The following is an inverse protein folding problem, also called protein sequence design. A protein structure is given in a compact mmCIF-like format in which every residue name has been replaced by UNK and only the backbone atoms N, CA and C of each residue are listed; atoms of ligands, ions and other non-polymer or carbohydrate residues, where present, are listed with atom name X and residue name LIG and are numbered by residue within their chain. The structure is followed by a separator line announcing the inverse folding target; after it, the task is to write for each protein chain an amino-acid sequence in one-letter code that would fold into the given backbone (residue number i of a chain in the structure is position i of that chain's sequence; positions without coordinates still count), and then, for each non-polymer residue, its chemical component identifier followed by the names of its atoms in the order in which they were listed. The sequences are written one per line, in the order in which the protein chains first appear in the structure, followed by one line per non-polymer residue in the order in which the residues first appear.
data_IF_298032517123
#
_entry.id   IF_298032517123
#
_cell.length_a   1.000
_cell.length_b   1.000
_cell.length_c   1.000
_cell.angle_alpha   90.00
_cell.angle_beta   90.00
_cell.angle_gamma   90.00
#
_symmetry.space_group_name_H-M   'P 1'
#
loop_
_entity.id
_entity.type
_entity.pdbx_description
1 polymer ?
#
# COMPACT_ATOMS: atom_id res chain seq x y z
N UNK A 1 22.51 -17.69 16.98
CA UNK A 1 22.47 -17.84 15.29
C UNK A 1 21.42 -18.91 14.85
N UNK A 2 20.29 -18.39 14.76
CA UNK A 2 18.89 -19.21 14.49
C UNK A 2 18.79 -18.97 12.91
N UNK A 3 19.14 -19.28 12.04
CA UNK A 3 18.78 -19.62 10.79
C UNK A 3 17.90 -20.04 10.26
N UNK A 4 17.32 -19.83 9.01
CA UNK A 4 16.07 -20.02 7.88
C UNK A 4 16.18 -21.17 7.71
N UNK A 5 15.66 -22.61 8.77
CA UNK A 5 15.93 -23.69 8.72
C UNK A 5 14.82 -24.24 7.20
N UNK A 6 15.13 -24.42 6.27
CA UNK A 6 14.18 -25.38 5.10
C UNK A 6 14.59 -26.90 6.19
N UNK A 7 13.93 -28.24 5.68
CA UNK A 7 14.01 -29.13 6.25
C UNK A 7 13.79 -29.61 4.77
N UNK A 8 14.23 -30.88 4.17
CA UNK A 8 14.54 -31.36 2.82
C UNK A 8 13.61 -32.85 3.82
N UNK A 9 12.27 -33.02 3.01
CA UNK A 9 12.09 -34.47 3.46
C UNK A 9 11.33 -34.92 2.26
N UNK A 10 11.86 -36.15 1.21
CA UNK A 10 11.41 -36.15 0.11
C UNK A 10 11.10 -35.89 -0.61
N UNK A 11 12.30 -34.75 -1.16
CA UNK A 11 12.39 -34.12 -2.13
C UNK A 11 11.35 -32.92 -2.58
N UNK A 12 10.29 -32.66 -1.83
CA UNK A 12 9.63 -31.03 -1.39
C UNK A 12 9.88 -30.30 -0.55
N UNK A 13 9.79 -29.06 -0.96
CA UNK A 13 10.13 -27.51 -0.58
C UNK A 13 9.08 -27.52 0.18
N UNK A 14 8.68 -27.63 1.58
CA UNK A 14 7.73 -27.73 3.00
C UNK A 14 7.84 -26.35 3.06
N UNK A 15 7.32 -25.17 3.12
CA UNK A 15 6.87 -24.08 3.36
C UNK A 15 6.87 -24.54 5.19
N UNK A 16 7.82 -23.94 6.47
CA UNK A 16 7.47 -23.94 7.83
C UNK A 16 6.21 -23.10 7.46
N UNK A 17 5.08 -23.77 7.29
CA UNK A 17 3.46 -22.88 7.65
C UNK A 17 3.76 -22.37 9.15
N UNK A 18 3.56 -21.07 9.35
CA UNK A 18 3.14 -20.77 10.68
C UNK A 18 1.94 -21.19 11.17
N UNK A 19 1.87 -21.77 12.23
CA UNK A 19 1.02 -23.15 12.47
C UNK A 19 -0.03 -22.65 12.09
N UNK A 20 -0.88 -23.32 11.67
CA UNK A 20 -2.15 -23.32 11.08
C UNK A 20 -2.89 -23.62 12.45
N UNK A 21 -3.66 -22.78 12.95
CA UNK A 21 -4.01 -22.07 13.92
C UNK A 21 -4.88 -23.70 14.83
N UNK A 22 -4.96 -24.69 13.87
CA UNK A 22 -5.53 -26.45 14.30
C UNK A 22 -4.12 -27.22 15.07
N UNK A 23 -2.79 -26.69 15.16
CA UNK A 23 -1.55 -27.23 15.46
C UNK A 23 -1.71 -26.83 16.88
N UNK A 24 -1.62 -26.00 17.56
CA UNK A 24 -1.39 -25.65 18.94
C UNK A 24 -2.77 -26.40 19.52
N UNK A 25 -3.79 -26.13 18.84
CA UNK A 25 -5.17 -26.77 19.68
C UNK A 25 -5.21 -28.31 19.94
N UNK A 26 -4.68 -28.65 20.93
CA UNK A 26 -5.21 -30.43 20.65
C UNK A 26 -6.91 -30.57 21.30
N UNK A 27 -7.22 -31.50 19.99
CA UNK A 27 -8.33 -32.31 20.61
C UNK A 27 -8.11 -33.51 20.85
N UNK A 28 -8.95 -33.95 21.53
CA UNK A 28 -9.94 -33.41 22.17
C UNK A 28 -9.18 -32.36 23.67
N UNK A 29 -9.38 -31.57 24.29
CA UNK A 29 -8.48 -30.46 25.00
C UNK A 29 -8.33 -31.30 27.02
N UNK A 30 -7.03 -30.77 26.94
CA UNK A 30 -6.87 -31.67 28.67
C UNK A 30 -6.94 -30.00 29.75
N UNK A 31 -8.11 -29.86 29.96
CA UNK A 31 -7.82 -28.46 30.77
C UNK A 31 -7.64 -29.25 32.61
N UNK A 32 -6.97 -27.94 32.92
CA UNK A 32 -7.02 -28.14 34.52
C UNK A 32 -8.42 -28.41 35.05
N UNK A 33 -9.07 -29.62 35.63
CA UNK A 33 -9.94 -29.94 36.84
C UNK A 33 -10.49 -28.50 37.34
N UNK A 34 -9.43 -28.04 38.33
CA UNK A 34 -9.51 -26.96 39.26
C UNK A 34 -9.39 -25.84 38.07
N UNK A 35 -10.72 -25.23 38.77
CA UNK A 35 -11.31 -23.80 37.86
C UNK A 35 -9.75 -22.30 38.84
N UNK A 36 -9.11 -22.00 38.05
CA UNK A 36 -8.39 -20.72 37.97
C UNK A 36 -9.02 -19.58 39.16
N UNK A 37 -8.75 -19.35 40.29
CA UNK A 37 -8.86 -17.95 40.89
C UNK A 37 -8.37 -16.96 39.95
N UNK A 38 -8.75 -15.73 39.35
CA UNK A 38 -8.51 -14.54 39.05
C UNK A 38 -8.01 -13.99 39.67
N UNK A 39 -7.08 -12.88 39.31
CA UNK A 39 -6.76 -11.86 40.02
C UNK A 39 -7.93 -10.70 40.39
N UNK A 40 -8.01 -10.01 41.12
CA UNK A 40 -8.93 -8.61 40.97
C UNK A 40 -8.97 -7.76 39.46
N UNK A 41 -10.05 -8.03 38.81
CA UNK A 41 -9.76 -7.40 37.43
C UNK A 41 -9.39 -7.55 36.28
N UNK A 42 -9.15 -9.14 36.64
CA UNK A 42 -8.93 -10.24 35.59
C UNK A 42 -9.99 -11.05 35.32
N UNK A 43 -11.12 -10.80 34.13
CA UNK A 43 -12.14 -12.06 34.07
C UNK A 43 -11.53 -14.00 33.66
N UNK A 44 -12.73 -14.48 34.05
CA UNK A 44 -12.26 -15.69 34.04
C UNK A 44 -12.92 -15.65 32.19
N UNK A 45 -11.89 -16.47 31.14
CA UNK A 45 -12.66 -16.23 30.07
C UNK A 45 -11.73 -17.56 29.28
N UNK A 46 -11.99 -17.88 28.08
CA UNK A 46 -11.28 -18.88 27.72
C UNK A 46 -10.25 -19.34 26.78
N UNK A 47 -9.59 -19.87 26.77
CA UNK A 47 -8.30 -19.88 25.70
C UNK A 47 -8.19 -19.71 24.94
N UNK A 48 -7.15 -19.41 23.49
CA UNK A 48 -7.22 -19.25 21.99
C UNK A 48 -7.44 -20.19 21.74
N UNK A 49 -7.91 -21.78 22.07
CA UNK A 49 -8.48 -22.25 21.65
C UNK A 49 -9.88 -23.08 21.95
N UNK A 50 -10.71 -21.77 22.64
CA UNK A 50 -11.61 -21.89 22.95
C UNK A 50 -12.39 -23.02 24.07
N UNK A 51 -11.42 -23.47 24.78
CA UNK A 51 -11.56 -25.05 25.49
C UNK A 51 -11.74 -24.90 27.19
N UNK A 52 -10.17 -24.12 27.03
CA UNK A 52 -9.82 -24.05 28.74
C UNK A 52 -10.19 -22.74 29.24
N UNK A 53 -10.60 -23.00 31.06
CA UNK A 53 -11.04 -21.29 31.15
C UNK A 53 -9.60 -21.35 31.94
N UNK A 54 -9.16 -20.18 31.59
CA UNK A 54 -8.15 -19.05 31.77
C UNK A 54 -8.04 -17.78 32.74
N UNK A 55 -7.26 -17.02 32.99
CA UNK A 55 -7.84 -15.52 33.64
C UNK A 55 -6.63 -14.83 32.30
N UNK A 56 -8.07 -13.76 31.85
CA UNK A 56 -7.73 -12.89 31.22
C UNK A 56 -6.51 -12.23 31.43
N UNK A 57 -5.69 -11.69 30.61
CA UNK A 57 -4.42 -11.19 30.82
C UNK A 57 -4.42 -9.41 30.45
N UNK A 58 -4.16 -8.90 31.70
CA UNK A 58 -4.07 -7.41 31.70
C UNK A 58 -3.24 -6.50 30.71
N UNK A 59 -3.80 -5.45 30.16
CA UNK A 59 -2.51 -4.21 30.00
C UNK A 59 -1.58 -4.60 30.60
N UNK A 60 -0.43 -4.62 29.54
CA UNK A 60 1.03 -4.99 29.57
C UNK A 60 1.53 -6.30 29.73
N UNK A 61 0.35 -7.28 30.33
CA UNK A 61 0.91 -8.77 30.69
C UNK A 61 1.46 -9.43 29.29
N UNK A 62 2.14 -10.05 29.37
CA UNK A 62 2.70 -11.02 28.43
C UNK A 62 1.24 -11.91 27.99
N UNK A 63 1.03 -12.39 26.41
CA UNK A 63 0.10 -12.86 25.95
C UNK A 63 0.59 -13.91 25.33
N UNK A 64 0.25 -14.89 24.62
CA UNK A 64 0.62 -15.21 23.68
C UNK A 64 -0.87 -16.58 22.81
N UNK A 65 -0.74 -17.49 22.34
CA UNK A 65 -2.03 -18.00 21.77
C UNK A 65 -2.73 -18.72 22.72
N UNK A 66 -2.34 -19.41 23.91
CA UNK A 66 -3.07 -19.80 24.92
C UNK A 66 -3.96 -18.98 26.14
N UNK A 67 -2.83 -17.81 26.39
CA UNK A 67 -3.27 -16.53 27.30
C UNK A 67 -3.73 -15.72 26.66
N UNK A 68 -4.71 -15.02 26.64
CA UNK A 68 -5.60 -14.34 25.81
C UNK A 68 -5.86 -13.36 26.48
N UNK A 69 -5.92 -11.50 26.18
CA UNK A 69 -5.93 -10.83 26.69
C UNK A 69 -7.43 -10.66 27.12
N UNK A 70 -7.69 -9.25 28.08
CA UNK A 70 -9.15 -9.04 28.57
C UNK A 70 -9.65 -8.24 27.56
N UNK A 71 -10.19 -9.18 26.58
CA UNK A 71 -11.45 -8.29 25.24
C UNK A 71 -12.39 -7.48 25.97
N UNK A 72 -12.54 -7.86 27.23
CA UNK A 72 -13.95 -7.11 28.07
C UNK A 72 -13.50 -5.24 28.19
N UNK A 73 -12.19 -5.67 28.22
CA UNK A 73 -11.52 -4.12 27.82
C UNK A 73 -10.90 -3.16 27.09
N UNK A 74 -11.37 -4.04 25.87
CA UNK A 74 -10.87 -3.30 24.28
C UNK A 74 -9.37 -3.77 24.53
N UNK A 75 -8.37 -5.22 25.12
CA UNK A 75 -7.55 -5.37 24.82
C UNK A 75 -7.09 -6.34 24.10
N UNK A 76 -6.31 -6.31 22.96
CA UNK A 76 -5.32 -7.28 22.14
C UNK A 76 -4.10 -7.33 22.37
N UNK A 77 -3.62 -8.78 21.80
CA UNK A 77 -2.38 -9.04 22.18
C UNK A 77 -1.39 -9.02 20.84
N UNK A 78 -0.87 -7.66 21.34
CA UNK A 78 0.25 -7.55 20.25
C UNK A 78 1.77 -8.27 20.18
N UNK A 79 2.30 -8.43 19.18
CA UNK A 79 3.24 -9.75 18.97
C UNK A 79 4.53 -8.53 18.01
N UNK A 80 4.26 -7.03 17.91
CA UNK A 80 5.23 -5.67 17.29
C UNK A 80 6.66 -6.20 18.16
N UNK A 81 7.03 -6.58 19.45
CA UNK A 81 7.86 -7.06 20.16
C UNK A 81 8.78 -8.66 19.89
N UNK A 82 8.13 -9.24 19.11
CA UNK A 82 9.01 -10.29 18.23
C UNK A 82 8.86 -11.68 18.83
N UNK A 83 9.16 -11.67 20.39
CA UNK A 83 9.65 -12.89 20.63
C UNK A 83 8.02 -13.31 21.97
N UNK A 84 7.33 -12.54 22.23
CA UNK A 84 6.08 -12.83 23.03
C UNK A 84 4.96 -11.86 22.48
N UNK A 85 3.94 -12.18 22.57
CA UNK A 85 2.85 -10.73 22.70
C UNK A 85 2.47 -9.70 23.94
N UNK A 86 2.37 -9.08 23.99
CA UNK A 86 1.98 -8.34 24.90
C UNK A 86 0.69 -7.28 25.01
N UNK A 87 -0.25 -7.55 25.77
CA UNK A 87 -1.72 -7.17 25.65
C UNK A 87 -1.73 -5.69 25.68
N UNK A 88 -2.09 -4.92 24.32
CA UNK A 88 -2.38 -3.35 24.61
C UNK A 88 -3.53 -3.61 24.17
N UNK A 89 -4.11 -2.02 24.40
CA UNK A 89 -5.24 -1.62 23.56
C UNK A 89 -5.03 -2.03 21.90
N UNK A 90 -6.40 -2.27 21.27
CA UNK A 90 -7.10 -2.21 20.14
C UNK A 90 -6.42 -1.02 19.95
N UNK A 91 -5.34 -0.55 19.23
CA UNK A 91 -4.75 0.94 18.12
C UNK A 91 -6.13 0.53 16.87
N UNK A 92 -7.05 1.22 17.45
CA UNK A 92 -8.01 1.52 16.44
C UNK A 92 -7.27 2.63 15.66
N UNK A 93 -6.32 2.53 14.98
CA UNK A 93 -6.09 3.46 14.03
C UNK A 93 -5.83 2.27 12.19
N UNK A 94 -6.99 1.63 12.27
CA UNK A 94 -7.14 1.44 10.55
C UNK A 94 -8.01 2.59 10.56
N UNK A 95 -7.08 3.58 10.28
CA UNK A 95 -7.81 5.14 9.90
C UNK A 95 -7.35 5.38 8.79
N UNK A 96 -7.53 6.26 7.94
CA UNK A 96 -7.34 6.88 6.43
C UNK A 96 -6.42 7.99 6.81
N UNK A 97 -5.23 8.41 6.67
CA UNK A 97 -4.35 9.29 6.48
C UNK A 97 -4.50 9.96 4.94
N UNK A 98 -4.94 11.48 5.03
CA UNK A 98 -5.08 12.29 3.69
C UNK A 98 -4.61 13.25 4.26
N UNK A 99 -3.22 13.99 3.16
CA UNK A 99 -2.99 15.10 3.91
C UNK A 99 -2.66 15.65 5.52
N UNK A 100 -2.03 14.83 5.77
CA UNK A 100 -2.03 14.64 6.93
C UNK A 100 -2.84 14.93 8.01
N UNK A 101 -4.26 14.62 8.17
CA UNK A 101 -5.14 14.34 8.60
C UNK A 101 -5.67 12.88 8.15
N UNK A 102 -6.05 12.25 9.87
CA UNK A 102 -6.95 11.20 9.93
C UNK A 102 -7.94 10.74 9.95
N UNK A 103 -8.73 9.89 9.50
CA UNK A 103 -9.96 9.64 9.22
C UNK A 103 -10.31 8.56 10.01
N UNK A 104 -11.48 8.31 10.09
CA UNK A 104 -11.58 6.55 10.95
C UNK A 104 -12.22 6.08 9.73
N UNK A 105 -12.37 4.66 10.09
CA UNK A 105 -13.15 3.79 8.75
C UNK A 105 -14.46 4.25 8.92
N UNK A 106 -14.74 4.16 7.59
CA UNK A 106 -15.99 4.62 7.02
C UNK A 106 -16.24 6.33 7.12
N UNK A 107 -15.73 7.01 7.65
CA UNK A 107 -15.70 8.38 7.48
C UNK A 107 -15.85 8.58 6.14
N UNK A 108 -16.60 9.91 6.10
CA UNK A 108 -16.89 10.35 4.78
C UNK A 108 -16.47 12.06 5.10
N UNK A 109 -15.42 12.31 4.00
CA UNK A 109 -15.05 14.10 3.61
C UNK A 109 -14.82 14.22 2.65
N UNK A 110 -14.72 15.34 2.32
CA UNK A 110 -14.98 16.51 0.91
C UNK A 110 -14.10 16.94 0.74
N UNK A 111 -12.56 16.65 0.16
CA UNK A 111 -11.34 17.32 -0.40
C UNK A 111 -11.33 18.58 -0.79
N UNK A 112 -12.58 18.69 -1.79
CA UNK A 112 -12.56 19.83 -2.68
C UNK A 112 -13.99 19.72 -2.96
N UNK A 113 -14.73 20.89 -3.46
CA UNK A 113 -16.40 20.49 -3.80
C UNK A 113 -16.71 19.71 -4.77
N UNK A 114 -15.57 19.23 -5.59
CA UNK A 114 -15.62 18.65 -6.92
C UNK A 114 -15.70 16.80 -6.46
N UNK A 115 -14.79 16.56 -5.10
CA UNK A 115 -14.89 14.97 -4.94
C UNK A 115 -15.48 14.88 -3.21
N UNK A 116 -15.99 13.88 -3.03
CA UNK A 116 -16.45 12.97 -1.93
C UNK A 116 -15.64 11.67 -2.03
N UNK A 117 -15.01 11.84 -0.78
CA UNK A 117 -14.11 10.61 -0.59
C UNK A 117 -14.68 10.06 0.85
N UNK A 118 -14.42 8.17 0.90
CA UNK A 118 -15.09 7.94 2.48
C UNK A 118 -13.73 6.90 2.39
N UNK A 119 -13.27 7.04 3.87
CA UNK A 119 -12.37 5.90 4.44
C UNK A 119 -12.90 4.70 4.66
N UNK A 120 -12.31 3.80 3.84
CA UNK A 120 -12.27 2.16 3.86
C UNK A 120 -10.95 1.53 4.77
N UNK A 121 -10.79 0.69 5.29
CA UNK A 121 -9.67 -0.08 6.23
C UNK A 121 -8.14 0.21 5.91
N UNK A 122 -7.99 1.72 6.05
CA UNK A 122 -6.76 2.17 5.92
C UNK A 122 -6.85 3.25 4.39
N UNK A 123 -7.65 2.85 3.51
CA UNK A 123 -7.56 3.28 1.99
C UNK A 123 -8.57 4.49 1.94
N UNK A 124 -8.76 5.14 1.02
CA UNK A 124 -9.67 5.64 0.96
C UNK A 124 -10.36 6.13 -1.04
N UNK A 125 -11.60 5.83 -0.73
CA UNK A 125 -12.79 6.14 -2.20
C UNK A 125 -13.09 7.39 -2.48
N UNK A 126 -13.18 7.60 -3.36
CA UNK A 126 -13.31 8.77 -4.09
C UNK A 126 -14.50 8.77 -5.04
N UNK A 127 -15.49 9.71 -5.38
CA UNK A 127 -16.32 9.92 -6.15
C UNK A 127 -16.58 11.48 -6.31
N UNK A 128 -16.86 11.24 -7.86
CA UNK A 128 -16.86 12.86 -8.50
C UNK A 128 -18.27 13.36 -8.08
N UNK A 129 -18.26 14.61 -7.59
CA UNK A 129 -19.97 15.48 -7.42
C UNK A 129 -20.27 16.23 -8.47
N UNK A 130 -19.20 16.27 -9.51
CA UNK A 130 -19.27 16.73 -10.65
C UNK A 130 -19.75 16.17 -11.94
N UNK A 131 -20.34 16.74 -13.05
CA UNK A 131 -20.82 15.98 -14.23
C UNK A 131 -20.07 15.92 -15.32
N UNK A 132 -19.06 15.10 -15.44
CA UNK A 132 -18.12 14.41 -16.35
C UNK A 132 -18.81 14.05 -17.67
N UNK A 133 -19.11 14.91 -18.42
CA UNK A 133 -19.87 14.96 -19.81
C UNK A 133 -19.11 15.54 -20.54
N UNK A 134 -19.11 14.77 -21.21
CA UNK A 134 -18.52 15.20 -23.08
C UNK A 134 -19.06 15.84 -24.05
N UNK A 135 -18.80 17.17 -23.52
CA UNK A 135 -19.61 18.36 -25.06
C UNK A 135 -18.98 18.36 -26.61
N UNK A 136 -19.68 17.71 -27.54
CA UNK A 136 -19.31 17.94 -28.85
C UNK A 136 -19.42 19.00 -29.37
N UNK A 137 -18.37 19.00 -30.34
CA UNK A 137 -18.16 20.40 -31.04
C UNK A 137 -19.93 20.37 -31.70
N UNK A 138 -20.35 21.74 -32.09
CA UNK A 138 -21.33 21.84 -32.56
C UNK A 138 -21.87 23.04 -33.94
N UNK A 139 -22.12 23.40 -34.53
CA UNK A 139 -21.93 24.58 -35.62
C UNK A 139 -21.93 25.88 -34.84
N UNK A 140 -22.54 26.07 -33.90
CA UNK A 140 -22.77 26.95 -33.02
C UNK A 140 -21.15 27.14 -31.72
N UNK A 141 -20.64 26.14 -31.76
CA UNK A 141 -19.49 25.78 -30.48
C UNK A 141 -18.65 24.76 -31.37
N UNK A 142 -17.80 24.70 -32.32
CA UNK A 142 -17.00 24.91 -32.58
C UNK A 142 -15.57 23.79 -32.10
N UNK A 143 -15.82 24.11 -30.73
CA UNK A 143 -14.12 24.16 -30.35
C UNK A 143 -14.88 24.53 -28.56
N UNK A 144 -15.69 23.36 -27.96
CA UNK A 144 -15.86 23.34 -26.79
C UNK A 144 -14.98 23.29 -25.16
N UNK A 145 -14.46 24.23 -24.34
CA UNK A 145 -13.61 24.18 -23.89
C UNK A 145 -14.34 24.02 -22.12
N UNK A 146 -13.62 23.13 -21.37
CA UNK A 146 -14.11 22.84 -20.44
C UNK A 146 -13.35 23.79 -19.63
N UNK A 147 -14.06 24.62 -18.59
CA UNK A 147 -13.24 25.68 -17.77
C UNK A 147 -13.68 25.81 -16.18
N UNK A 148 -12.66 26.13 -15.27
CA UNK A 148 -13.11 26.52 -14.07
C UNK A 148 -13.60 28.25 -14.07
N UNK A 149 -15.22 28.10 -13.78
CA UNK A 149 -15.82 29.41 -13.48
C UNK A 149 -15.37 30.01 -12.01
N UNK A 150 -14.82 30.58 -11.50
CA UNK A 150 -14.91 31.83 -10.44
C UNK A 150 -16.13 31.85 -9.75
N UNK A 151 -16.40 31.09 -8.93
CA UNK A 151 -17.32 30.73 -7.46
C UNK A 151 -18.40 29.71 -8.12
N UNK A 152 -18.21 28.74 -8.92
CA UNK A 152 -19.12 27.68 -9.14
C UNK A 152 -18.16 26.66 -8.53
N UNK A 153 -18.40 25.69 -8.75
CA UNK A 153 -17.77 24.43 -8.00
C UNK A 153 -17.67 23.73 -9.38
N UNK A 154 -18.46 23.15 -10.21
CA UNK A 154 -17.85 22.67 -11.21
C UNK A 154 -17.67 23.22 -12.51
N UNK A 155 -17.22 22.49 -13.38
CA UNK A 155 -16.34 23.64 -14.68
C UNK A 155 -17.43 23.45 -15.26
N UNK A 156 -17.55 24.38 -16.14
CA UNK A 156 -18.48 24.41 -17.43
C UNK A 156 -18.18 25.01 -18.78
N UNK A 157 -18.82 24.06 -19.43
CA UNK A 157 -18.45 24.54 -21.08
C UNK A 157 -18.68 25.83 -21.80
N UNK A 158 -17.57 26.34 -22.28
CA UNK A 158 -17.56 27.92 -22.78
C UNK A 158 -17.14 27.07 -24.60
N UNK A 159 -17.59 28.26 -25.28
CA UNK A 159 -17.63 28.03 -26.43
C UNK A 159 -16.26 29.25 -26.71
N UNK A 160 -15.19 29.05 -27.29
CA UNK A 160 -14.91 30.73 -28.05
C UNK A 160 -15.29 30.76 -29.23
N UNK A 161 -15.83 31.53 -29.56
CA UNK A 161 -16.17 32.24 -30.52
C UNK A 161 -14.58 32.38 -31.31
N UNK A 162 -14.02 31.76 -32.07
CA UNK A 162 -13.02 32.02 -33.05
C UNK A 162 -13.07 33.19 -33.87
N UNK A 163 -11.52 34.20 -33.55
CA UNK A 163 -11.92 35.52 -34.28
C UNK A 163 -12.12 35.05 -35.92
N UNK A 164 -13.57 36.55 -36.20
CA UNK A 164 -14.19 36.32 -37.66
C UNK A 164 -13.16 36.58 -38.27
N UNK A 165 -12.38 35.74 -38.92
CA UNK A 165 -11.71 35.92 -39.72
C UNK A 165 -12.40 36.87 -41.10
N UNK A 166 -12.17 37.62 -40.91
CA UNK A 166 -12.04 38.69 -41.91
C UNK A 166 -11.58 38.58 -43.04
N UNK A 167 -11.95 37.75 -44.19
CA UNK A 167 -11.40 37.77 -45.37
C UNK A 167 -12.22 37.34 -46.21
N UNK A 168 -13.47 38.30 -46.29
CA UNK A 168 -14.26 37.92 -47.34
C UNK A 168 -13.33 37.48 -48.91
N UNK A 169 -13.51 36.50 -49.53
CA UNK A 169 -13.14 35.90 -50.98
C UNK A 169 -13.16 36.68 -51.37
N UNK A 170 -11.98 37.11 -52.70
CA UNK A 170 -12.42 37.41 -54.16
C UNK A 170 -11.73 35.91 -54.90
N UNK A 171 -12.55 35.56 -55.70
CA UNK A 171 -12.26 34.38 -57.07
C UNK A 171 -11.51 32.86 -56.54
N UNK A 172 -12.51 32.48 -57.59
CA UNK A 172 -11.92 31.56 -58.25
C UNK A 172 -11.76 30.15 -57.54
N UNK A 173 -12.62 28.99 -58.17
CA UNK A 173 -12.14 27.84 -58.06
C UNK A 173 -11.22 26.92 -58.73
N UNK A 174 -10.87 25.60 -58.71
CA UNK A 174 -11.73 24.25 -58.15
C UNK A 174 -11.25 23.21 -57.40
N UNK A 175 -11.81 22.47 -57.19
CA UNK A 175 -11.75 20.98 -56.72
C UNK A 175 -10.78 19.99 -55.90
N UNK A 176 -11.70 19.09 -55.01
CA UNK A 176 -11.72 17.94 -54.66
C UNK A 176 -10.01 17.67 -53.80
N UNK A 177 -10.25 16.11 -52.82
CA UNK A 177 -11.57 15.73 -52.34
C UNK A 177 -11.15 16.02 -50.45
N UNK A 178 -11.88 15.49 -49.64
CA UNK A 178 -11.96 15.39 -47.88
C UNK A 178 -10.64 15.19 -47.53
N UNK A 179 -9.37 15.59 -47.61
CA UNK A 179 -8.33 15.58 -46.71
C UNK A 179 -8.67 16.57 -45.76
N UNK A 180 -9.59 16.37 -44.39
CA UNK A 180 -9.67 16.79 -43.12
C UNK A 180 -7.77 17.44 -42.75
N UNK A 181 -7.87 18.43 -42.78
CA UNK A 181 -6.65 18.54 -41.80
C UNK A 181 -6.28 18.00 -40.62
N UNK A 182 -5.45 17.15 -40.45
CA UNK A 182 -5.14 16.26 -39.03
C UNK A 182 -4.84 17.14 -37.64
N UNK A 183 -5.62 16.47 -36.71
CA UNK A 183 -5.60 17.34 -35.60
C UNK A 183 -6.05 16.16 -34.64
N UNK A 184 -5.74 16.40 -33.73
CA UNK A 184 -6.02 15.87 -32.12
C UNK A 184 -4.71 16.58 -30.99
N UNK A 185 -5.39 16.33 -29.79
CA UNK A 185 -4.66 16.80 -28.29
C UNK A 185 -3.02 15.73 -28.28
N UNK A 186 -2.61 16.22 -27.42
CA UNK A 186 -1.95 15.78 -26.62
C UNK A 186 -1.99 13.96 -26.28
N UNK A 187 -1.53 12.84 -25.76
CA UNK A 187 -2.04 11.93 -25.08
C UNK A 187 -2.03 12.57 -23.94
N UNK A 188 -2.97 12.17 -23.11
CA UNK A 188 -3.23 12.12 -21.53
C UNK A 188 -2.19 11.59 -20.79
N UNK A 189 -1.92 12.22 -19.67
CA UNK A 189 -1.20 11.24 -18.65
C UNK A 189 -1.65 9.91 -18.25
N UNK A 190 -1.19 8.54 -17.92
CA UNK A 190 -1.56 7.39 -18.14
C UNK A 190 -2.47 7.71 -17.10
N UNK A 191 -3.26 6.75 -16.66
CA UNK A 191 -4.87 6.60 -15.82
C UNK A 191 -4.21 5.87 -14.71
N UNK A 192 -2.74 4.88 -14.53
CA UNK A 192 -1.92 4.58 -13.67
C UNK A 192 -0.72 5.54 -13.14
N UNK A 193 -0.24 5.56 -12.21
CA UNK A 193 1.00 6.27 -11.87
C UNK A 193 2.03 4.87 -12.26
N UNK A 194 1.20 3.73 -12.03
CA UNK A 194 2.86 2.60 -12.87
C UNK A 194 1.75 1.26 -12.85
N UNK A 195 2.46 0.73 -14.08
CA UNK A 195 1.40 -0.93 -14.23
C UNK A 195 1.30 -0.55 -15.58
N UNK A 196 0.41 -1.07 -16.04
CA UNK A 196 -0.47 -1.07 -16.95
C UNK A 196 -1.75 -0.41 -16.65
N UNK A 197 -1.94 0.94 -18.17
CA UNK A 197 -2.98 1.78 -17.47
C UNK A 197 -3.43 1.79 -18.95
N UNK A 198 -4.47 3.10 -18.82
CA UNK A 198 -5.01 3.88 -20.49
C UNK A 198 -4.24 5.18 -20.54
N UNK A 199 -4.20 5.34 -21.61
CA UNK A 199 -4.10 7.48 -21.78
C UNK A 199 -5.31 7.54 -23.21
N UNK A 200 -6.12 8.76 -23.00
CA UNK A 200 -6.40 9.20 -23.97
C UNK A 200 -6.17 10.15 -24.71
N UNK A 201 -7.20 10.47 -25.78
CA UNK A 201 -6.48 11.47 -27.05
C UNK A 201 -7.89 11.58 -27.63
N UNK A 202 -8.18 12.98 -27.76
CA UNK A 202 -9.45 13.39 -29.29
C UNK A 202 -8.19 13.64 -30.14
N UNK A 203 -8.80 13.07 -31.23
CA UNK A 203 -8.57 13.00 -32.74
C UNK A 203 -9.32 12.91 -33.63
N UNK A 204 -9.02 13.75 -34.90
CA UNK A 204 -10.16 13.61 -36.33
C UNK A 204 -9.25 12.68 -37.29
N UNK A 205 -8.70 11.54 -36.80
CA UNK A 205 -7.27 10.83 -37.45
C UNK A 205 -8.20 9.76 -37.97
N UNK A 206 -9.42 9.46 -38.64
CA UNK A 206 -10.55 8.45 -38.98
C UNK A 206 -10.91 8.61 -40.16
N UNK A 207 -11.07 7.84 -41.18
CA UNK A 207 -12.06 7.75 -42.58
C UNK A 207 -12.95 9.12 -42.55
N UNK A 208 -13.19 9.28 -41.40
CA UNK A 208 -14.97 10.16 -41.74
C UNK A 208 -14.31 11.95 -40.93
N UNK A 209 -13.06 11.65 -40.76
CA UNK A 209 -13.05 12.83 -40.13
C UNK A 209 -13.21 13.27 -38.60
N UNK A 210 -13.94 12.61 -38.15
CA UNK A 210 -14.96 13.18 -37.17
C UNK A 210 -14.06 12.70 -35.69
N UNK A 211 -13.95 13.82 -34.93
CA UNK A 211 -13.53 13.70 -33.77
C UNK A 211 -13.88 12.60 -32.65
N UNK A 212 -13.12 11.42 -32.41
CA UNK A 212 -12.90 10.63 -31.77
C UNK A 212 -11.99 10.35 -30.48
N UNK A 213 -12.78 10.14 -29.25
CA UNK A 213 -11.80 9.74 -28.56
C UNK A 213 -11.14 7.88 -29.04
N UNK A 214 -9.37 8.23 -28.66
CA UNK A 214 -8.61 7.05 -28.74
C UNK A 214 -8.57 6.58 -27.87
N UNK A 215 -8.32 5.47 -27.01
CA UNK A 215 -7.59 4.77 -26.10
C UNK A 215 -6.33 3.75 -26.57
N UNK A 216 -5.65 4.16 -25.77
CA UNK A 216 -4.22 3.62 -25.77
C UNK A 216 -4.24 2.23 -24.60
N UNK A 217 -2.80 1.87 -24.30
CA UNK A 217 -2.62 1.38 -23.56
C UNK A 217 -1.17 2.39 -22.91
N UNK A 218 -0.95 2.45 -21.60
CA UNK A 218 0.64 3.02 -21.27
C UNK A 218 1.24 1.90 -20.32
N UNK A 219 1.82 1.25 -20.45
CA UNK A 219 3.02 0.81 -19.63
C UNK A 219 4.02 1.93 -19.26
N UNK A 220 3.33 1.79 -17.72
CA UNK A 220 4.73 2.73 -17.23
C UNK A 220 5.53 1.45 -16.30
N UNK A 221 6.64 2.28 -15.36
CA UNK A 221 7.18 1.28 -14.77
C UNK A 221 6.62 0.24 -13.74
N UNK A 222 6.77 -0.83 -13.85
CA UNK A 222 5.95 -1.90 -13.31
C UNK A 222 5.80 -1.27 -12.10
N UNK A 223 4.63 -1.74 -11.27
CA UNK A 223 3.70 -0.84 -10.43
C UNK A 223 5.31 -1.62 -8.80
N UNK A 224 5.79 -0.91 -8.36
CA UNK A 224 6.15 -1.48 -7.32
C UNK A 224 5.98 -2.13 -6.19
N UNK A 225 5.59 -3.60 -6.33
CA UNK A 225 4.78 -4.39 -5.51
C UNK A 225 4.22 -3.91 -4.63
N UNK A 226 2.39 -3.26 -4.46
CA UNK A 226 2.39 -3.03 -3.54
C UNK A 226 3.39 -4.62 -2.60
N UNK A 227 3.81 -3.87 -1.52
CA UNK A 227 4.32 -5.03 -0.53
C UNK A 227 3.28 -5.95 -0.46
N UNK A 228 3.87 -7.19 -1.47
CA UNK A 228 2.76 -8.54 -1.05
C UNK A 228 2.52 -8.05 0.33
N UNK A 229 1.78 -8.43 0.77
CA UNK A 229 1.81 -8.81 2.23
C UNK A 229 2.57 -9.67 2.28
N UNK A 230 3.58 -9.34 2.75
CA UNK A 230 5.03 -10.49 2.57
C UNK A 230 5.00 -11.47 2.64
N UNK A 231 5.52 -12.41 1.47
CA UNK A 231 6.11 -13.20 2.24
C UNK A 231 7.21 -12.62 2.68
N UNK A 232 7.71 -12.45 3.82
CA UNK A 232 8.66 -11.74 4.55
C UNK A 232 9.74 -12.47 4.20
N UNK A 233 10.47 -12.04 3.71
CA UNK A 233 12.10 -12.60 3.31
C UNK A 233 12.77 -11.51 3.98
N UNK A 234 13.09 -11.14 5.09
CA UNK A 234 14.32 -10.44 5.40
C UNK A 234 15.68 -10.38 4.66
N UNK A 235 15.75 -9.09 4.67
CA UNK A 235 17.28 -9.11 4.54
C UNK A 235 17.82 -7.22 4.22
N UNK A 236 17.19 -7.16 6.33
CA UNK A 236 18.03 -6.21 6.44
C UNK A 236 19.20 -6.66 7.66
N UNK A 237 20.72 -6.16 7.57
CA UNK A 237 20.79 -4.71 7.45
C UNK A 237 22.07 -4.66 7.23
N UNK A 238 22.75 -3.78 6.59
CA UNK A 238 24.14 -3.13 7.04
C UNK A 238 24.59 -3.07 8.75
N UNK A 239 25.63 -3.46 8.98
CA UNK A 239 26.50 -2.65 9.60
C UNK A 239 27.75 -2.44 9.19
N UNK A 240 28.20 -1.40 9.00
CA UNK A 240 29.64 -1.14 9.14
C UNK A 240 30.13 -1.32 10.77
N UNK A 241 31.33 -1.68 10.64
CA UNK A 241 32.39 -1.36 11.49
C UNK A 241 33.97 -2.30 11.61
N UNK A 242 34.97 -1.71 11.12
CA UNK A 242 36.08 -0.92 12.04
C UNK A 242 36.90 -2.48 12.34
N UNK A 243 37.74 -2.42 11.56
CA UNK A 243 39.58 -2.10 11.92
C UNK A 243 39.76 -3.46 12.21
N UNK A 244 41.57 -3.29 11.54
CA UNK A 244 42.60 -3.74 12.32
C UNK A 244 43.16 -5.52 11.95
N UNK A 245 44.02 -5.32 10.82
CA UNK A 245 45.29 -6.07 10.71
C UNK A 245 45.12 -7.51 10.06
N UNK A 246 45.92 -7.92 9.58
CA UNK A 246 46.00 -9.31 8.24
C UNK A 246 46.92 -10.44 9.22
N UNK A 247 46.84 -11.39 8.65
CA UNK A 247 47.96 -12.75 9.14
C UNK A 247 47.94 -13.63 7.92
N UNK A 248 48.79 -12.89 7.27
CA UNK A 248 49.29 -14.24 6.03
C UNK A 248 49.74 -15.24 6.65
N UNK A 249 49.44 -16.22 6.48
CA UNK A 249 50.33 -17.54 6.89
C UNK A 249 51.73 -17.40 6.18
N UNK A 250 52.53 -17.42 7.00
CA UNK A 250 54.11 -17.54 6.41
C UNK A 250 55.13 -17.73 7.98
N UNK A 251 55.26 -19.30 7.78
CA UNK A 251 55.90 -20.23 8.37
C UNK A 251 57.63 -19.57 8.17
N UNK A 252 58.31 -20.12 8.19
CA UNK A 252 58.65 -19.94 9.90
C UNK A 252 60.29 -19.32 10.75
N UNK A 253 60.88 -19.76 11.53
CA UNK A 253 62.48 -19.85 12.15
C UNK A 253 62.52 -18.86 13.55
N UNK A 254 62.41 -20.16 14.78
CA UNK A 254 63.69 -20.60 15.16
C UNK A 254 64.53 -19.81 16.58
N UNK A 255 64.37 -20.51 17.26
CA UNK A 255 65.48 -20.49 18.77
C UNK A 255 65.16 -19.48 19.72
N UNK A 256 65.74 -19.96 21.14
CA UNK A 256 65.31 -19.21 22.14
C UNK A 256 66.71 -18.44 23.23
N UNK A 257 65.63 -17.81 23.99
CA UNK A 257 66.91 -17.37 25.17
C UNK A 257 65.93 -17.05 26.70
N UNK A 258 65.85 -17.46 27.59
CA UNK A 258 66.22 -16.76 29.12
C UNK A 258 65.05 -16.13 29.61
N UNK A 259 64.77 -16.44 30.68
CA UNK A 259 64.30 -15.93 31.98
C UNK A 259 65.21 -14.91 32.50
N UNK A 260 64.73 -14.45 34.37
CA UNK A 260 63.59 -14.22 34.63
C UNK A 260 63.42 -12.68 35.47
N UNK A 261 62.28 -12.60 36.76
CA UNK A 261 62.15 -12.31 37.80
C UNK A 261 62.12 -10.72 37.94
N UNK A 262 61.01 -10.26 38.76
CA UNK A 262 60.81 -9.37 39.94
C UNK A 262 60.49 -7.81 38.94
N UNK A 263 59.83 -7.01 39.74
CA UNK A 263 59.21 -6.70 40.78
C UNK A 263 57.84 -5.91 41.18
N UNK A 264 56.88 -5.68 42.07
CA UNK A 264 56.14 -5.03 42.27
C UNK A 264 56.44 -3.45 42.65
N UNK A 265 55.84 -2.52 42.96
CA UNK A 265 54.45 -2.24 42.60
C UNK A 265 54.07 -1.55 41.91
#
# INVERSE_FOLDING_TARGET
AWGNGLIELDGQILRKHRPVCSQLCRRPCYCSPVLPRCPRGSPLVLDGCGCCRVCARRLGEPCDFLHVCDRSQGLICDYSSGTGGTCNFEDDEEGCEVNGRLYRDGEVFQPSCKLQCRCLDGGFTCVPLCQEDVRLPTPDCPYPRRVDIPGKCCPEWVCEAGERHLLQSAGAAPAVPYACQPWGTEWSACSATCGVGFSTRVSNQNRYCRLETQRRLCVLRPCPALPAASPAVSDGDADASRQQLGVGMGHPSQHPVHAPSASQP
#
